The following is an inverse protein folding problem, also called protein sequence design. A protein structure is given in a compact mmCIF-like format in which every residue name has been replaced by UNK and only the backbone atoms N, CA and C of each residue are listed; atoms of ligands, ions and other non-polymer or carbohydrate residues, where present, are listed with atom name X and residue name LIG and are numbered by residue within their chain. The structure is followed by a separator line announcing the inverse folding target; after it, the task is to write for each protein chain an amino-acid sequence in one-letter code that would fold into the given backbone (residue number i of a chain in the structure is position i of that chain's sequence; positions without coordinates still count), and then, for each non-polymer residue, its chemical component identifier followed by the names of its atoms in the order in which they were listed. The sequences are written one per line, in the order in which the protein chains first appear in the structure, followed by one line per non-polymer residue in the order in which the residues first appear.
data_IF_611545468971
#
_entry.id   IF_611545468971
#
_cell.length_a   1.000
_cell.length_b   1.000
_cell.length_c   1.000
_cell.angle_alpha   90.00
_cell.angle_beta   90.00
_cell.angle_gamma   90.00
#
_symmetry.space_group_name_H-M   'P 1'
#
loop_
_entity.id
_entity.type
_entity.pdbx_description
1 polymer ?
#
# COMPACT_ATOMS: atom_id res chain seq x y z
N UNK A 1 0.29 -29.26 -28.21
CA UNK A 1 0.12 -28.60 -26.28
C UNK A 1 1.44 -28.79 -25.82
N UNK A 2 2.25 -27.91 -25.26
CA UNK A 2 3.31 -28.39 -24.79
C UNK A 2 3.47 -28.82 -23.47
N UNK A 3 4.22 -29.94 -22.89
CA UNK A 3 4.05 -30.48 -21.65
C UNK A 3 4.48 -29.20 -20.52
N UNK A 4 3.31 -28.59 -19.42
CA UNK A 4 4.14 -28.22 -18.75
C UNK A 4 4.62 -28.25 -17.52
N UNK A 5 5.91 -28.28 -17.97
CA UNK A 5 6.89 -28.98 -16.69
C UNK A 5 7.36 -28.01 -15.54
N UNK A 6 7.31 -27.85 -14.48
CA UNK A 6 7.58 -27.18 -13.57
C UNK A 6 9.30 -26.42 -13.61
N UNK A 7 9.97 -27.19 -14.42
CA UNK A 7 11.03 -26.45 -14.70
C UNK A 7 11.27 -25.24 -15.66
N UNK A 8 10.47 -25.74 -17.25
CA UNK A 8 10.56 -25.00 -17.75
C UNK A 8 9.60 -23.77 -17.36
N UNK A 9 8.88 -23.61 -16.75
CA UNK A 9 7.33 -22.85 -16.11
C UNK A 9 8.72 -21.58 -15.10
N UNK A 10 9.45 -22.07 -14.09
CA UNK A 10 10.38 -21.37 -13.50
C UNK A 10 11.51 -20.46 -14.16
N UNK A 11 11.82 -21.36 -15.31
CA UNK A 11 12.55 -20.83 -16.38
C UNK A 11 12.25 -19.88 -16.87
N UNK A 12 10.78 -19.89 -17.47
CA UNK A 12 10.17 -18.40 -17.80
C UNK A 12 9.67 -17.42 -17.28
N UNK A 13 9.04 -18.11 -16.29
CA UNK A 13 8.85 -17.16 -14.91
C UNK A 13 9.91 -16.04 -14.51
N UNK A 14 10.93 -16.62 -14.15
CA UNK A 14 11.90 -15.62 -13.66
C UNK A 14 13.27 -15.59 -14.58
N UNK A 15 13.40 -16.13 -15.53
CA UNK A 15 14.56 -15.94 -15.94
C UNK A 15 14.27 -14.96 -17.45
N UNK A 16 13.13 -15.28 -18.15
CA UNK A 16 12.36 -14.47 -19.37
C UNK A 16 12.11 -13.16 -19.03
N UNK A 17 11.53 -13.32 -17.88
CA UNK A 17 10.43 -12.19 -17.03
C UNK A 17 11.32 -11.16 -16.41
N UNK A 18 12.31 -11.36 -16.09
CA UNK A 18 13.61 -10.68 -15.19
C UNK A 18 13.34 -8.98 -15.46
N UNK A 19 13.43 -9.09 -16.69
CA UNK A 19 12.79 -7.18 -16.95
C UNK A 19 12.07 -6.75 -15.96
N UNK A 20 10.74 -7.34 -16.57
CA UNK A 20 9.47 -6.79 -15.86
C UNK A 20 9.44 -6.81 -14.30
N UNK A 21 10.32 -8.14 -13.55
CA UNK A 21 10.55 -8.11 -12.04
C UNK A 21 11.60 -6.62 -11.59
N UNK A 22 12.80 -6.60 -12.44
CA UNK A 22 13.37 -5.30 -11.95
C UNK A 22 12.26 -4.25 -11.95
N UNK A 23 11.56 -4.03 -13.01
CA UNK A 23 10.66 -2.97 -13.16
C UNK A 23 9.59 -2.33 -12.20
N UNK A 24 9.29 -3.93 -11.58
CA UNK A 24 8.08 -3.87 -10.43
C UNK A 24 8.68 -3.29 -8.91
N UNK A 25 10.25 -3.02 -8.62
CA UNK A 25 10.51 -2.49 -7.90
C UNK A 25 10.53 -0.81 -7.78
N UNK A 26 10.73 -0.50 -8.93
CA UNK A 26 10.38 1.24 -8.72
C UNK A 26 9.35 1.52 -8.73
N UNK A 27 8.10 0.27 -9.39
CA UNK A 27 6.80 0.49 -9.58
C UNK A 27 5.89 0.52 -7.68
N UNK A 28 6.59 -0.48 -7.25
CA UNK A 28 5.84 -0.65 -6.22
C UNK A 28 6.24 0.63 -5.09
N UNK A 29 7.85 0.80 -5.42
CA UNK A 29 8.32 2.01 -4.18
C UNK A 29 7.27 3.21 -4.93
N UNK A 30 6.99 3.72 -5.76
CA UNK A 30 6.22 5.11 -6.25
C UNK A 30 4.98 4.80 -5.97
N UNK A 31 4.36 3.52 -5.90
CA UNK A 31 2.76 3.63 -5.60
C UNK A 31 2.76 3.76 -3.99
N UNK A 32 3.91 3.01 -2.77
CA UNK A 32 3.90 3.17 -1.44
C UNK A 32 4.00 4.63 -1.18
N UNK A 33 4.70 5.11 -2.02
CA UNK A 33 4.86 7.56 -2.10
C UNK A 33 3.60 7.78 -2.04
N UNK A 34 2.91 7.47 -3.43
CA UNK A 34 1.79 7.87 -3.62
C UNK A 34 0.88 7.61 -2.51
N UNK A 35 0.43 6.79 -1.91
CA UNK A 35 -0.25 5.96 -0.58
C UNK A 35 0.13 7.10 0.19
N UNK A 36 1.38 6.93 0.80
CA UNK A 36 1.51 8.12 1.60
C UNK A 36 1.74 9.48 1.56
N UNK A 37 1.42 10.40 0.89
CA UNK A 37 1.25 11.26 -0.25
C UNK A 37 -0.23 11.93 0.64
N UNK A 38 -0.74 10.67 -0.17
CA UNK A 38 -2.79 10.26 -0.07
C UNK A 38 -3.01 10.89 1.71
N UNK A 39 -2.39 9.89 1.98
CA UNK A 39 -2.69 9.75 3.91
C UNK A 39 -2.19 10.81 4.31
N UNK A 40 -1.12 11.63 4.05
CA UNK A 40 -0.87 12.65 4.56
C UNK A 40 -1.94 14.07 4.50
N UNK A 41 -2.67 13.63 3.28
CA UNK A 41 -3.61 14.91 2.98
C UNK A 41 -4.73 14.67 4.08
N UNK A 42 -5.27 13.65 3.89
CA UNK A 42 -6.37 12.75 5.21
C UNK A 42 -5.62 12.99 6.45
N UNK A 43 -4.82 12.57 7.15
CA UNK A 43 -3.98 13.14 8.13
C UNK A 43 -4.41 14.56 8.50
N UNK A 44 -4.56 15.36 7.60
CA UNK A 44 -4.26 16.73 7.94
C UNK A 44 -5.87 17.06 8.18
N UNK A 45 -7.04 16.29 8.13
CA UNK A 45 -8.27 16.21 8.63
C UNK A 45 -9.06 15.65 9.57
N UNK A 46 -7.55 14.66 10.19
CA UNK A 46 -7.91 14.32 11.49
C UNK A 46 -8.29 14.78 13.04
N UNK A 47 -9.58 15.06 13.16
CA UNK A 47 -10.77 15.55 14.16
C UNK A 47 -11.24 16.81 13.74
N UNK A 48 -11.10 16.79 12.36
CA UNK A 48 -11.95 18.27 11.91
C UNK A 48 -13.72 17.82 11.68
N UNK A 49 -13.76 16.64 11.12
CA UNK A 49 -14.84 15.87 10.87
C UNK A 49 -16.07 16.20 12.00
N UNK A 50 -17.63 16.59 11.84
CA UNK A 50 -18.36 16.78 12.38
C UNK A 50 -18.89 15.79 12.36
N UNK A 51 -18.95 15.00 11.54
CA UNK A 51 -18.99 13.16 11.85
C UNK A 51 -18.61 12.55 13.34
N UNK A 52 -17.66 12.92 13.41
CA UNK A 52 -16.56 12.33 14.45
C UNK A 52 -16.35 12.88 15.65
N UNK A 53 -16.82 14.20 15.50
CA UNK A 53 -16.67 15.10 16.39
C UNK A 53 -16.81 15.04 17.85
N UNK A 54 -17.82 13.87 18.23
CA UNK A 54 -18.44 13.30 19.60
C UNK A 54 -17.48 11.87 20.23
N UNK A 55 -16.77 11.54 19.22
CA UNK A 55 -16.04 10.30 18.97
C UNK A 55 -14.56 10.78 19.39
N UNK A 56 -14.06 12.08 19.37
CA UNK A 56 -12.79 12.45 19.12
C UNK A 56 -12.92 13.23 20.52
N UNK A 57 -13.53 13.70 20.62
CA UNK A 57 -13.96 14.24 22.60
C UNK A 57 -14.19 13.17 23.50
N UNK A 58 -14.62 12.03 23.07
CA UNK A 58 -14.44 10.51 24.22
C UNK A 58 -12.99 10.18 24.50
N UNK A 59 -12.03 10.53 23.37
CA UNK A 59 -10.78 10.09 23.68
C UNK A 59 -10.19 10.41 24.44
N UNK A 60 -9.13 10.03 25.08
CA UNK A 60 -7.83 10.38 25.94
C UNK A 60 -7.52 11.68 25.03
N UNK A 61 -6.77 12.42 25.57
CA UNK A 61 -5.65 13.58 25.07
C UNK A 61 -5.08 13.01 23.69
N UNK A 62 -4.12 11.73 24.30
CA UNK A 62 -3.16 10.88 24.31
C UNK A 62 -3.14 9.64 23.21
N UNK A 63 -4.56 9.67 22.95
CA UNK A 63 -4.57 8.58 21.99
C UNK A 63 -4.80 9.17 20.57
N UNK A 64 -4.82 8.49 19.14
CA UNK A 64 -4.63 8.68 18.18
C UNK A 64 -6.70 8.55 17.85
N UNK A 65 -7.36 9.04 17.11
CA UNK A 65 -8.61 8.65 17.22
C UNK A 65 -8.36 7.63 15.77
N UNK A 66 -7.51 7.54 15.17
CA UNK A 66 -7.79 6.81 14.02
C UNK A 66 -6.80 5.63 13.70
N UNK A 67 -6.44 5.18 15.18
CA UNK A 67 -5.35 4.09 15.45
C UNK A 67 -6.64 2.76 15.65
N UNK A 68 -7.16 2.23 14.45
CA UNK A 68 -7.25 0.87 14.50
C UNK A 68 -6.92 0.29 13.45
#
# INVERSE_FOLDING_TARGET
MGTFTIPYFLRTAIWDKKGYWIASIPAIYIGRCWDNAGYAKVEMMKGRSKMYADRVRSLPKHADPWKY
#
